data_IF_898384319263
#
_entry.id   IF_898384319263
#
_cell.length_a   1.000
_cell.length_b   1.000
_cell.length_c   1.000
_cell.angle_alpha   90.00
_cell.angle_beta   90.00
_cell.angle_gamma   90.00
#
_symmetry.space_group_name_H-M   'P 1'
#
loop_
_entity.id
_entity.type
_entity.pdbx_description
1 polymer ?
#
# COMPACT_ATOMS: atom_id res chain seq x y z
N UNK A 1 -16.71 -6.70 1.17
CA UNK A 1 -15.14 -5.52 1.67
C UNK A 1 -15.55 -4.11 1.67
N UNK A 2 -14.45 -3.93 2.98
CA UNK A 2 -15.24 -2.21 3.62
C UNK A 2 -14.13 -0.93 2.74
N UNK A 3 -15.14 -0.14 2.14
CA UNK A 3 -14.77 0.65 1.40
C UNK A 3 -14.34 1.93 2.67
N UNK A 4 -13.33 2.54 2.56
CA UNK A 4 -13.33 3.29 3.18
C UNK A 4 -12.32 4.85 3.16
N UNK A 5 -12.83 6.04 3.65
CA UNK A 5 -12.00 6.80 3.41
C UNK A 5 -10.72 7.84 3.98
N UNK A 6 -9.54 8.29 3.54
CA UNK A 6 -8.55 8.34 3.80
C UNK A 6 -8.81 8.72 5.72
N UNK A 7 -9.51 9.48 6.14
CA UNK A 7 -10.11 9.74 7.85
C UNK A 7 -10.11 8.78 8.08
N UNK A 8 -9.84 7.83 8.21
CA UNK A 8 -10.22 6.47 9.06
C UNK A 8 -9.16 5.61 9.49
N UNK A 9 -7.74 6.26 9.47
CA UNK A 9 -6.44 5.49 9.82
C UNK A 9 -6.66 5.86 11.51
N UNK A 10 -5.66 5.30 12.26
CA UNK A 10 -4.95 3.99 11.44
C UNK A 10 -6.13 2.81 12.10
N UNK A 11 -5.85 1.88 10.51
CA UNK A 11 -6.63 0.92 10.57
C UNK A 11 -5.43 -0.62 11.00
N UNK A 12 -6.67 -1.59 11.31
CA UNK A 12 -6.59 -2.56 11.98
C UNK A 12 -6.69 -3.28 10.36
N UNK A 13 -5.30 -4.48 9.93
CA UNK A 13 -6.15 -5.18 9.12
C UNK A 13 -6.23 -6.90 9.20
N UNK A 14 -7.72 -6.75 9.68
CA UNK A 14 -8.28 -7.85 9.56
C UNK A 14 -8.78 -8.65 8.17
N UNK A 15 -8.93 -7.76 7.43
CA UNK A 15 -9.83 -7.83 6.08
C UNK A 15 -9.23 -6.92 5.22
N UNK A 16 -9.28 -7.40 3.66
CA UNK A 16 -9.23 -6.83 2.34
C UNK A 16 -10.06 -5.04 2.98
N UNK A 17 -9.03 -4.27 2.71
CA UNK A 17 -9.67 -2.42 2.80
C UNK A 17 -9.06 -1.98 1.67
N UNK A 18 -10.20 -1.21 1.63
CA UNK A 18 -10.11 0.07 0.40
C UNK A 18 -9.98 1.53 0.47
N UNK A 19 -9.05 2.12 0.86
CA UNK A 19 -8.78 3.58 0.92
C UNK A 19 -8.97 4.32 -0.35
N UNK A 20 -9.12 5.80 -0.88
CA UNK A 20 -8.87 6.29 -1.64
C UNK A 20 -7.46 7.46 -1.33
N UNK A 21 -6.42 7.26 -2.23
CA UNK A 21 -6.02 8.12 -1.73
C UNK A 21 -5.31 9.18 -3.15
N UNK A 22 -5.49 10.40 -2.56
CA UNK A 22 -5.58 11.69 -3.61
C UNK A 22 -3.87 11.97 -4.04
N UNK A 23 -3.69 12.00 -5.24
CA UNK A 23 -2.22 12.13 -5.92
C UNK A 23 -1.67 13.57 -6.12
N UNK A 24 -0.92 13.91 -5.63
CA UNK A 24 -0.58 15.42 -5.66
C UNK A 24 -0.51 16.24 -6.95
N UNK A 25 0.03 15.40 -8.08
CA UNK A 25 0.17 15.93 -9.44
C UNK A 25 -0.44 14.80 -10.66
N UNK A 26 -1.71 15.01 -11.32
CA UNK A 26 -1.93 14.38 -12.25
C UNK A 26 -1.09 14.62 -13.86
N UNK A 27 -1.17 13.69 -14.81
CA UNK A 27 -0.73 14.16 -15.93
C UNK A 27 0.78 14.49 -16.45
N UNK A 28 1.63 14.14 -15.05
CA UNK A 28 3.13 14.15 -15.63
C UNK A 28 3.48 13.95 -17.12
N UNK A 29 3.96 15.14 -17.88
CA UNK A 29 5.14 14.99 -19.04
C UNK A 29 5.96 13.56 -18.91
N UNK A 30 6.80 13.05 -19.65
CA UNK A 30 7.70 12.38 -20.38
C UNK A 30 9.24 12.66 -19.24
N UNK A 31 9.30 14.00 -19.52
CA UNK A 31 10.29 14.11 -18.50
C UNK A 31 10.38 14.77 -17.32
N UNK A 32 9.09 14.97 -16.69
CA UNK A 32 8.90 15.18 -15.07
C UNK A 32 9.12 13.34 -14.60
N UNK A 33 8.80 12.94 -15.42
CA UNK A 33 8.75 10.87 -14.50
C UNK A 33 9.95 10.21 -14.94
N UNK A 34 10.91 11.21 -15.48
CA UNK A 34 11.93 10.68 -15.93
C UNK A 34 12.80 11.06 -14.66
N UNK A 35 12.38 12.16 -14.00
CA UNK A 35 13.58 13.20 -13.08
C UNK A 35 12.69 12.80 -12.05
N UNK A 36 11.38 12.18 -11.48
CA UNK A 36 10.67 12.14 -10.21
C UNK A 36 9.85 10.76 -10.36
N UNK A 37 10.30 9.71 -9.34
CA UNK A 37 9.24 8.70 -9.62
C UNK A 37 7.94 8.79 -8.34
N UNK A 38 6.82 8.52 -8.89
CA UNK A 38 5.88 9.01 -7.73
C UNK A 38 5.58 7.87 -7.24
N UNK A 39 5.47 7.98 -5.71
CA UNK A 39 5.89 6.89 -4.65
C UNK A 39 4.29 6.69 -4.06
N UNK A 40 4.04 5.47 -3.73
CA UNK A 40 2.81 5.11 -3.00
C UNK A 40 3.20 5.12 -1.41
N UNK A 41 3.33 5.81 -0.57
CA UNK A 41 4.11 5.75 1.31
C UNK A 41 3.00 4.82 1.40
N UNK A 42 3.33 3.89 2.32
CA UNK A 42 2.41 3.21 3.50
C UNK A 42 3.01 3.25 4.93
N UNK A 43 2.73 4.42 5.72
CA UNK A 43 3.25 4.80 7.15
C UNK A 43 2.59 4.11 7.82
N UNK A 44 3.59 4.30 9.30
CA UNK A 44 2.72 4.10 10.67
C UNK A 44 2.45 2.46 10.40
N UNK A 45 3.23 1.31 9.70
CA UNK A 45 2.92 0.07 9.90
C UNK A 45 3.39 -0.70 11.04
N UNK A 46 2.74 -0.90 11.97
CA UNK A 46 2.84 -1.20 13.29
C UNK A 46 2.69 -3.03 13.52
N UNK A 47 3.73 -3.51 13.48
CA UNK A 47 3.40 -5.20 13.30
C UNK A 47 4.25 -5.77 14.76
N UNK A 48 2.77 -6.73 14.93
CA UNK A 48 3.96 -8.08 16.54
C UNK A 48 4.84 -8.48 15.77
N UNK A 49 6.18 -7.79 16.10
CA UNK A 49 7.59 -8.71 16.23
C UNK A 49 7.32 -10.36 15.81
N UNK A 50 6.80 -10.90 16.44
CA UNK A 50 6.60 -12.64 16.81
C UNK A 50 5.63 -12.95 15.96
N UNK A 51 5.42 -12.56 14.90
CA UNK A 51 4.08 -12.48 13.84
C UNK A 51 4.48 -13.02 12.86
N UNK A 52 3.81 -13.71 11.90
CA UNK A 52 4.26 -13.58 10.37
C UNK A 52 3.23 -13.39 9.72
N UNK A 53 3.75 -11.82 8.64
CA UNK A 53 2.56 -11.07 8.71
C UNK A 53 2.71 -10.42 7.16
N UNK A 54 1.99 -10.97 6.04
CA UNK A 54 2.30 -10.51 4.92
C UNK A 54 0.55 -9.95 4.43
N UNK A 55 0.55 -8.76 3.90
CA UNK A 55 -0.23 -8.19 3.20
C UNK A 55 -0.26 -7.85 1.69
N UNK A 56 -0.90 -8.19 0.75
CA UNK A 56 -0.40 -7.45 -0.84
C UNK A 56 -1.25 -6.14 -0.84
N UNK A 57 -0.64 -4.96 -1.90
CA UNK A 57 -1.04 -3.63 -1.97
C UNK A 57 -1.19 -3.54 -3.73
N UNK A 58 -2.57 -3.37 -3.86
CA UNK A 58 -3.58 -3.45 -5.11
C UNK A 58 -3.55 -1.88 -5.61
N UNK A 59 -3.97 -1.08 -6.68
CA UNK A 59 -4.19 -0.23 -6.98
C UNK A 59 -4.84 -0.55 -8.03
N UNK A 60 -6.50 0.69 -8.31
CA UNK A 60 -7.46 0.62 -8.98
C UNK A 60 -8.34 -0.81 -8.64
N UNK A 61 -7.70 -1.72 -8.55
CA UNK A 61 -8.69 -2.81 -8.17
C UNK A 61 -10.52 -2.95 -8.73
N UNK A 62 -10.57 -3.01 -9.71
CA UNK A 62 -12.34 -3.69 -10.29
C UNK A 62 -12.99 -4.11 -9.50
N UNK A 63 -13.35 -4.19 -8.19
CA UNK A 63 -14.27 -4.73 -7.33
C UNK A 63 -14.71 -6.37 -7.16
N UNK A 64 -14.51 -6.93 -8.23
CA UNK A 64 -14.76 -8.37 -8.45
C UNK A 64 -13.74 -9.40 -8.69
N UNK A 65 -12.48 -9.02 -8.60
CA UNK A 65 -11.42 -10.26 -9.34
C UNK A 65 -10.38 -10.28 -8.41
N UNK A 66 -10.51 -11.86 -8.33
CA UNK A 66 -9.24 -12.19 -7.83
C UNK A 66 -7.64 -11.59 -8.18
N UNK A 67 -7.18 -10.18 -7.91
CA UNK A 67 -5.72 -9.69 -8.43
C UNK A 67 -4.84 -10.87 -7.94
N UNK A 68 -4.24 -10.96 -8.70
CA UNK A 68 -2.73 -11.75 -9.03
C UNK A 68 -1.98 -11.23 -9.21
N UNK A 69 -0.67 -11.40 -8.83
CA UNK A 69 0.92 -10.18 -8.93
C UNK A 69 1.10 -10.17 -10.51
N UNK A 70 0.56 -10.89 -11.19
CA UNK A 70 0.67 -11.37 -12.77
C UNK A 70 -0.51 -9.76 -13.09
N UNK A 71 -1.66 -9.63 -12.68
CA UNK A 71 -2.17 -8.14 -12.97
C UNK A 71 -1.42 -7.13 -12.78
N UNK A 72 -1.72 -5.88 -13.79
CA UNK A 72 -0.77 -4.76 -13.90
C UNK A 72 -1.92 -3.89 -12.17
N UNK A 73 -2.70 -3.97 -11.98
CA UNK A 73 -2.67 -3.66 -10.53
C UNK A 73 -2.05 -3.84 -9.31
N UNK A 74 -1.55 -4.97 -9.54
CA UNK A 74 -0.41 -5.50 -8.05
C UNK A 74 0.38 -4.38 -8.12
N UNK A 75 0.84 -3.41 -7.13
CA UNK A 75 1.58 -2.78 -6.55
C UNK A 75 3.17 -3.49 -5.91
N UNK A 76 2.83 -4.28 -4.92
CA UNK A 76 3.80 -4.96 -4.15
C UNK A 76 3.35 -5.56 -3.03
N UNK A 77 4.04 -6.22 -2.18
CA UNK A 77 3.88 -7.04 -1.14
C UNK A 77 4.86 -6.21 0.45
N UNK A 78 3.99 -5.95 1.12
CA UNK A 78 4.49 -5.75 2.64
C UNK A 78 4.73 -7.41 3.43
N UNK A 79 6.39 -8.04 3.82
CA UNK A 79 6.43 -9.53 4.29
C UNK A 79 6.85 -8.77 5.75
N UNK A 80 6.73 -8.97 6.67
CA UNK A 80 7.43 -9.13 7.98
C UNK A 80 7.89 -10.50 8.57
N UNK A 81 8.92 -11.00 8.62
CA UNK A 81 8.82 -12.19 9.16
C UNK A 81 9.88 -12.65 10.80
N UNK A 82 9.31 -13.38 11.73
CA UNK A 82 9.30 -13.12 13.07
C UNK A 82 11.08 -13.57 13.26
N UNK A 83 11.76 -12.82 14.15
CA UNK A 83 12.79 -13.10 15.02
C UNK A 83 13.02 -13.81 15.96
N UNK A 84 13.52 -14.81 16.08
CA UNK A 84 13.47 -14.99 16.96
C UNK A 84 14.62 -14.22 18.23
N UNK A 85 13.89 -13.30 19.36
CA UNK A 85 15.28 -12.76 20.23
C UNK A 85 14.63 -12.84 21.77
N UNK A 86 15.28 -13.17 22.48
CA UNK A 86 15.29 -13.28 24.18
C UNK A 86 14.31 -11.82 25.05
N UNK A 87 12.90 -12.25 25.45
CA UNK A 87 12.58 -11.51 26.27
C UNK A 87 12.61 -9.61 25.66
N UNK A 88 10.91 -9.71 25.49
CA UNK A 88 10.62 -8.22 26.27
C UNK A 88 10.24 -7.38 24.74
N UNK A 89 9.88 -7.95 23.18
CA UNK A 89 9.84 -7.08 22.18
C UNK A 89 8.90 -6.39 21.90
N UNK A 90 8.83 -5.11 21.54
CA UNK A 90 7.56 -4.50 21.22
C UNK A 90 7.24 -4.16 19.63
N UNK A 91 6.42 -3.93 19.71
CA UNK A 91 6.08 -3.71 18.20
C UNK A 91 7.09 -3.02 17.24
N UNK A 92 7.12 -3.62 16.05
CA UNK A 92 7.62 -2.98 15.34
C UNK A 92 7.53 -1.76 14.50
N UNK A 93 7.90 -0.42 14.38
CA UNK A 93 7.22 0.40 13.25
C UNK A 93 7.94 0.17 12.31
N UNK A 94 7.65 0.40 11.13
CA UNK A 94 7.87 0.76 9.29
C UNK A 94 7.30 1.55 8.62
N UNK A 95 7.67 1.45 7.56
CA UNK A 95 6.93 2.02 6.52
C UNK A 95 7.43 1.17 4.94
N UNK A 96 6.21 1.50 4.02
CA UNK A 96 6.24 0.51 2.87
C UNK A 96 6.38 1.94 1.48
N UNK A 97 7.38 1.92 0.83
CA UNK A 97 7.73 2.68 -0.54
C UNK A 97 7.42 1.97 -1.77
N UNK A 98 6.51 2.15 -2.53
CA UNK A 98 6.45 1.70 -3.37
C UNK A 98 6.46 2.28 -4.75
N UNK A 99 7.25 2.21 -6.00
CA UNK A 99 7.07 2.98 -7.27
C UNK A 99 5.90 2.65 -8.28
N UNK A 100 5.05 3.87 -8.45
CA UNK A 100 3.82 3.54 -9.42
C UNK A 100 3.62 4.72 -10.44
N UNK A 101 4.76 4.95 -10.77
CA UNK A 101 4.58 6.06 -11.80
C UNK A 101 4.71 5.04 -13.38
N UNK A 102 5.02 3.86 -13.72
CA UNK A 102 4.85 2.81 -14.82
C UNK A 102 3.08 2.10 -14.18
N UNK A 103 2.91 1.63 -13.06
CA UNK A 103 1.57 1.45 -13.45
C UNK A 103 0.55 2.20 -13.10
N UNK A 104 0.91 3.33 -13.22
CA UNK A 104 0.15 4.03 -13.64
C UNK A 104 -0.58 4.41 -14.94
N UNK A 105 0.92 4.68 -15.83
CA UNK A 105 0.38 4.70 -17.30
C UNK A 105 -0.08 3.05 -17.97
N UNK A 106 0.29 2.01 -17.41
CA UNK A 106 -0.29 0.51 -17.33
C UNK A 106 -1.66 0.43 -17.05
N UNK A 107 -2.49 0.94 -16.07
CA UNK A 107 -3.62 1.00 -15.51
C UNK A 107 -4.43 2.30 -16.43
N UNK A 108 -3.89 3.06 -17.23
CA UNK A 108 -4.42 4.19 -17.92
C UNK A 108 -5.13 5.39 -16.88
N UNK A 109 -4.22 5.61 -15.60
CA UNK A 109 -5.00 6.17 -14.33
C UNK A 109 -4.03 7.48 -14.55
N UNK A 110 -3.68 8.14 -15.25
CA UNK A 110 -2.43 9.31 -15.02
C UNK A 110 -3.20 10.64 -15.17
N UNK A 111 -4.66 10.88 -15.56
CA UNK A 111 -5.89 11.61 -15.31
C UNK A 111 -6.23 11.55 -14.16
N UNK A 112 -6.59 10.88 -13.45
CA UNK A 112 -7.09 10.99 -12.03
C UNK A 112 -6.51 10.99 -10.79
N UNK A 113 -7.87 11.91 -10.19
CA UNK A 113 -6.82 12.59 -9.44
C UNK A 113 -6.40 11.87 -7.96
N UNK A 114 -6.91 10.65 -8.16
CA UNK A 114 -6.15 10.02 -6.65
C UNK A 114 -6.70 8.61 -7.20
N UNK A 115 -5.92 7.69 -6.37
CA UNK A 115 -5.83 5.87 -7.15
C UNK A 115 -6.86 5.20 -6.17
N UNK A 116 -7.59 3.97 -5.90
CA UNK A 116 -7.62 3.69 -4.78
C UNK A 116 -6.87 2.48 -4.74
N UNK A 117 -6.68 2.54 -3.17
CA UNK A 117 -5.50 1.70 -2.99
C UNK A 117 -6.00 0.12 -2.05
N UNK A 118 -5.85 -0.78 -2.46
CA UNK A 118 -6.73 -1.91 -1.37
C UNK A 118 -5.62 -2.55 -1.23
N UNK A 119 -5.45 -2.62 0.21
CA UNK A 119 -4.68 -3.61 1.18
C UNK A 119 -5.27 -5.28 1.50
N UNK A 120 -4.59 -5.72 0.77
CA UNK A 120 -5.10 -7.70 1.36
C UNK A 120 -4.24 -8.40 2.24
N UNK A 121 -4.96 -7.94 3.56
CA UNK A 121 -3.86 -9.11 4.37
C UNK A 121 -3.84 -10.56 4.07
N UNK A 122 -3.18 -11.46 4.01
CA UNK A 122 -2.44 -12.58 3.33
C UNK A 122 -2.34 -13.81 4.45
N UNK A 123 -1.37 -13.01 5.48
CA UNK A 123 -1.27 -13.76 6.81
C UNK A 123 -1.02 -12.91 7.60
N UNK A 124 -1.22 -13.64 9.23
CA UNK A 124 -1.08 -12.43 10.60
C UNK A 124 -2.03 -11.74 10.02
N UNK A 125 -3.69 -12.34 9.99
CA UNK A 125 -5.05 -11.73 9.96
C UNK A 125 -4.85 -10.49 11.54
N UNK A 126 -5.24 -9.09 11.26
CA UNK A 126 -4.92 -8.62 12.51
C UNK A 126 -4.07 -8.00 13.55
N UNK A 127 -3.02 -8.47 13.05
CA UNK A 127 -1.24 -8.53 14.00
C UNK A 127 -0.54 -7.54 13.07
N UNK A 128 -1.51 -6.63 12.27
CA UNK A 128 -0.73 -5.79 11.69
C UNK A 128 -1.82 -4.50 11.35
N UNK A 129 -0.64 -3.09 11.72
CA UNK A 129 -1.91 -1.91 11.77
C UNK A 129 -1.57 -0.86 10.79
N UNK A 130 -1.92 -0.42 10.29
CA UNK A 130 -1.46 0.60 9.30
C UNK A 130 -1.86 2.16 9.70
N UNK A 131 -1.04 2.97 9.82
CA UNK A 131 -0.80 4.56 9.83
C UNK A 131 -1.23 5.23 9.19
N UNK A 132 -1.31 5.27 7.45
CA UNK A 132 -1.73 5.90 6.73
C UNK A 132 -0.97 5.51 5.65
N UNK A 133 -1.44 6.17 4.59
CA UNK A 133 -1.17 6.51 2.87
C UNK A 133 -1.35 7.63 2.21
N UNK A 134 0.44 7.48 1.54
CA UNK A 134 0.31 9.02 1.20
C UNK A 134 0.77 8.76 0.17
N UNK A 135 0.79 9.76 -1.24
CA UNK A 135 1.59 9.62 -2.46
C UNK A 135 2.66 10.92 -2.44
N UNK A 136 3.86 10.67 -2.79
CA UNK A 136 4.95 11.69 -3.20
C UNK A 136 5.89 11.24 -4.01
N UNK A 137 7.17 12.30 -4.32
CA UNK A 137 7.61 12.61 -5.20
C UNK A 137 9.13 12.33 -5.18
N UNK A 138 10.02 11.13 -5.46
CA UNK A 138 11.46 11.15 -5.02
C UNK A 138 12.41 10.90 -6.08
N UNK A 139 13.09 11.99 -5.94
CA UNK A 139 14.32 12.32 -7.16
C UNK A 139 15.16 11.18 -7.34
#
# INVERSE_FOLDING_TARGET
>A
MKRLNSQQFPIKLDKAVRVTVPRPKKSRSRSEKAKEEEILLIHGIEVNREAFVKFDVIINDKDETVIRPIHSEFAGSFVHMPRMHKEGAANIKTCLRLGITHLLEDLGAEEDDGIMVTFVPKQGHGDVTIGGAKIEFDS
#
